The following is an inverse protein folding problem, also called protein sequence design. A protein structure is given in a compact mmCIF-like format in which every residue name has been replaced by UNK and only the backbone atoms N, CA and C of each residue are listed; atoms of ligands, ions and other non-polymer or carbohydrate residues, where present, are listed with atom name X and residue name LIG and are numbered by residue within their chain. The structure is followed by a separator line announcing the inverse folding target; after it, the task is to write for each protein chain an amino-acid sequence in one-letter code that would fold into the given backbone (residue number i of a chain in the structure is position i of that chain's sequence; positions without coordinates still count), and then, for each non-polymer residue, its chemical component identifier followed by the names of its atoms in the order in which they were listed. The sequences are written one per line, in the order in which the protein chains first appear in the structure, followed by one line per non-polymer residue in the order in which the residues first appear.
data_IF_902374653204
#
_entry.id   IF_902374653204
#
_cell.length_a   1.000
_cell.length_b   1.000
_cell.length_c   1.000
_cell.angle_alpha   90.00
_cell.angle_beta   90.00
_cell.angle_gamma   90.00
#
_symmetry.space_group_name_H-M   'P 1'
#
loop_
_entity.id
_entity.type
_entity.pdbx_description
1 polymer ?
#
# COMPACT_ATOMS: atom_id res chain seq x y z
N UNK A 1 60.07 28.13 0.62
CA UNK A 1 59.44 29.39 1.00
C UNK A 1 59.04 29.49 2.06
N UNK A 2 59.31 30.59 3.06
CA UNK A 2 58.38 31.09 4.18
C UNK A 2 57.32 30.42 3.90
N UNK A 3 57.43 29.55 5.06
CA UNK A 3 55.92 28.60 4.62
C UNK A 3 54.87 30.11 5.56
N UNK A 4 53.74 30.31 4.88
CA UNK A 4 52.43 31.44 5.24
C UNK A 4 52.11 31.07 6.70
N UNK A 5 51.82 31.94 7.69
CA UNK A 5 51.26 31.45 8.96
C UNK A 5 49.89 31.74 9.44
N UNK A 6 49.01 31.12 9.92
CA UNK A 6 47.55 31.01 10.05
C UNK A 6 47.53 32.81 10.22
N UNK A 7 48.35 33.24 10.82
CA UNK A 7 47.56 35.24 11.02
C UNK A 7 47.56 35.67 9.70
N UNK A 8 48.74 35.17 9.03
CA UNK A 8 49.08 36.05 7.54
C UNK A 8 48.36 35.54 6.70
N UNK A 9 47.61 34.60 6.55
CA UNK A 9 46.40 33.47 6.09
C UNK A 9 45.09 34.64 6.33
N UNK A 10 44.88 34.65 7.54
CA UNK A 10 43.39 35.25 7.84
C UNK A 10 44.01 36.57 7.23
N UNK A 11 44.80 37.47 7.16
CA UNK A 11 44.14 38.93 6.57
C UNK A 11 44.98 38.93 5.34
N UNK A 12 44.73 37.74 4.34
CA UNK A 12 45.17 37.95 3.34
C UNK A 12 43.61 38.00 2.41
N UNK A 13 43.34 38.70 1.31
CA UNK A 13 41.97 39.43 0.77
C UNK A 13 41.93 38.32 -0.55
N UNK A 14 39.96 37.78 -0.79
CA UNK A 14 39.73 36.79 -2.00
C UNK A 14 41.29 36.86 -3.13
N UNK A 15 41.50 38.34 -3.60
CA UNK A 15 41.81 38.30 -4.76
C UNK A 15 43.36 37.57 -4.69
N UNK A 16 44.13 38.21 -3.42
CA UNK A 16 45.26 37.13 -3.01
C UNK A 16 45.15 36.01 -2.77
N UNK A 17 44.41 35.30 -2.63
CA UNK A 17 44.54 33.87 -2.44
C UNK A 17 44.52 33.24 -3.66
N UNK A 18 43.35 33.72 -4.12
CA UNK A 18 43.11 33.21 -5.75
C UNK A 18 44.43 33.27 -6.50
N UNK A 19 45.30 34.14 -6.02
CA UNK A 19 46.54 34.56 -7.17
C UNK A 19 47.72 33.65 -6.84
N UNK A 20 47.19 32.55 -5.69
CA UNK A 20 47.81 31.74 -5.79
C UNK A 20 48.29 30.47 -6.29
N UNK A 21 49.31 29.49 -7.20
CA UNK A 21 48.98 28.50 -7.79
C UNK A 21 48.18 27.56 -7.22
N UNK A 22 47.69 26.30 -8.29
CA UNK A 22 47.00 25.14 -7.15
C UNK A 22 48.33 24.21 -6.65
N UNK A 23 49.42 24.18 -7.20
CA UNK A 23 50.34 23.74 -6.73
C UNK A 23 50.75 24.39 -5.00
N UNK A 24 50.72 25.61 -4.95
CA UNK A 24 51.01 26.86 -3.91
C UNK A 24 49.99 26.33 -2.68
N UNK A 25 48.73 26.33 -3.71
CA UNK A 25 47.35 26.15 -2.47
C UNK A 25 47.22 24.83 -1.89
N UNK A 26 47.54 23.43 -2.86
CA UNK A 26 47.97 22.20 -2.02
C UNK A 26 48.90 22.22 -1.08
N UNK A 27 50.20 22.78 -1.41
CA UNK A 27 51.11 22.72 -0.20
C UNK A 27 50.94 23.47 1.51
N UNK A 28 49.76 24.13 1.42
CA UNK A 28 49.64 24.97 2.38
C UNK A 28 49.28 23.82 3.81
N UNK A 29 49.66 24.08 4.31
CA UNK A 29 48.95 23.14 6.06
C UNK A 29 47.98 22.80 6.23
N UNK A 30 47.21 22.10 7.03
CA UNK A 30 45.97 21.81 7.00
C UNK A 30 45.28 22.74 8.30
N UNK A 31 46.03 23.42 8.75
CA UNK A 31 45.63 24.28 10.31
C UNK A 31 45.88 25.73 9.02
N UNK A 32 46.04 26.33 8.31
CA UNK A 32 46.32 27.46 7.70
C UNK A 32 45.25 27.68 6.39
N UNK A 33 44.57 26.22 6.08
CA UNK A 33 43.33 26.41 5.48
C UNK A 33 42.15 26.69 6.44
N UNK A 34 42.25 26.15 7.10
CA UNK A 34 41.62 26.07 8.36
C UNK A 34 40.97 27.42 8.96
N UNK A 35 42.02 28.58 8.49
CA UNK A 35 41.67 29.88 8.99
C UNK A 35 40.75 30.92 8.54
N UNK A 36 40.27 30.14 6.79
CA UNK A 36 39.72 31.03 6.10
C UNK A 36 38.52 31.33 6.28
N UNK A 37 38.14 32.48 6.17
CA UNK A 37 36.71 33.17 6.54
C UNK A 37 35.91 32.59 5.63
N UNK A 38 34.44 32.18 5.75
CA UNK A 38 33.22 31.66 4.50
C UNK A 38 34.00 32.23 3.38
N UNK A 39 33.63 33.81 3.05
CA UNK A 39 33.97 34.90 1.97
C UNK A 39 35.09 34.23 1.14
N UNK A 40 36.59 34.19 1.99
CA UNK A 40 37.76 33.72 1.25
C UNK A 40 37.51 32.79 0.85
N UNK A 41 37.10 31.59 1.38
CA UNK A 41 37.04 30.35 1.07
C UNK A 41 36.24 30.01 -0.18
N UNK A 42 34.89 30.95 -0.02
CA UNK A 42 34.45 31.05 -1.17
C UNK A 42 34.84 31.68 -2.88
N UNK A 43 35.55 32.85 -2.47
CA UNK A 43 36.80 32.91 -3.72
C UNK A 43 37.59 32.11 -4.23
N UNK A 44 37.88 30.69 -3.58
CA UNK A 44 38.77 30.54 -4.15
C UNK A 44 38.05 30.02 -5.64
N UNK A 45 39.50 29.28 -6.34
CA UNK A 45 38.78 28.99 -7.42
C UNK A 45 38.46 27.62 -7.71
N UNK A 46 37.84 27.11 -8.75
CA UNK A 46 37.49 25.47 -8.92
C UNK A 46 38.44 24.65 -8.83
N UNK A 47 39.95 25.52 -9.74
CA UNK A 47 41.28 24.69 -9.86
C UNK A 47 41.75 24.49 -8.11
N UNK A 48 41.71 25.57 -7.01
CA UNK A 48 42.42 25.26 -6.03
C UNK A 48 41.78 24.49 -5.40
N UNK A 49 40.00 24.78 -5.20
CA UNK A 49 39.02 24.08 -5.28
C UNK A 49 39.68 22.09 -5.16
N UNK A 50 40.19 22.04 -6.20
CA UNK A 50 40.24 21.06 -6.56
C UNK A 50 41.33 19.87 -6.53
N UNK A 51 42.48 21.06 -6.46
CA UNK A 51 43.29 20.68 -5.61
C UNK A 51 43.76 20.24 -4.27
N UNK A 52 42.44 20.58 -3.39
CA UNK A 52 42.43 20.51 -2.32
C UNK A 52 42.96 19.12 -1.56
N UNK A 53 43.71 18.54 -0.68
CA UNK A 53 44.30 17.47 -0.21
C UNK A 53 43.79 16.94 0.81
N UNK A 54 42.92 15.88 1.44
CA UNK A 54 42.31 15.38 2.16
C UNK A 54 42.49 15.81 3.98
N UNK A 55 43.76 16.08 3.71
CA UNK A 55 44.54 16.68 5.15
C UNK A 55 43.94 17.71 5.24
N UNK A 56 43.89 18.91 4.39
CA UNK A 56 43.56 20.26 4.47
C UNK A 56 41.76 19.88 4.24
N UNK A 57 41.22 19.32 3.60
CA UNK A 57 39.63 19.00 3.75
C UNK A 57 39.42 18.30 5.09
N UNK A 58 39.78 17.16 5.30
CA UNK A 58 39.87 17.05 7.28
C UNK A 58 39.85 17.93 8.37
N UNK A 59 40.48 19.36 8.10
CA UNK A 59 40.59 20.27 8.72
C UNK A 59 39.80 21.49 8.58
N UNK A 60 38.74 21.30 7.73
CA UNK A 60 37.85 22.43 6.94
C UNK A 60 36.84 22.46 8.35
N UNK A 61 36.43 23.65 9.15
CA UNK A 61 36.01 24.17 9.77
C UNK A 61 33.93 24.32 9.11
N UNK A 62 33.38 24.88 10.60
CA UNK A 62 31.82 25.00 10.06
C UNK A 62 31.98 26.54 8.87
N UNK A 63 32.38 27.50 9.40
CA UNK A 63 32.92 28.44 8.48
C UNK A 63 33.50 28.60 6.94
N UNK A 64 34.55 27.47 6.84
CA UNK A 64 34.89 26.89 5.39
C UNK A 64 33.73 26.74 4.73
N UNK A 65 32.75 25.44 5.20
CA UNK A 65 31.88 24.60 4.80
C UNK A 65 30.61 26.02 4.23
N UNK A 66 30.73 26.93 5.14
CA UNK A 66 29.35 28.04 4.89
C UNK A 66 29.45 28.90 3.72
N UNK A 67 31.57 29.14 3.11
CA UNK A 67 31.58 29.64 2.04
C UNK A 67 31.95 28.82 1.22
N UNK A 68 31.85 27.49 0.83
CA UNK A 68 31.28 26.67 -0.58
C UNK A 68 30.60 27.04 -1.30
N UNK A 69 30.94 27.12 -2.24
CA UNK A 69 30.02 27.35 -3.42
C UNK A 69 29.30 26.51 -4.44
N UNK A 70 28.29 26.26 -5.06
CA UNK A 70 27.44 25.09 -5.51
C UNK A 70 28.60 24.92 -7.07
N UNK A 71 29.30 26.25 -7.44
CA UNK A 71 30.49 25.91 -8.74
C UNK A 71 31.67 24.85 -7.92
N UNK A 72 32.18 25.77 -6.93
CA UNK A 72 33.30 24.88 -5.94
C UNK A 72 32.76 22.92 -5.52
N UNK A 73 31.49 23.11 -5.35
CA UNK A 73 31.21 21.50 -5.14
C UNK A 73 31.49 20.61 -6.80
N UNK A 74 31.10 21.03 -7.54
CA UNK A 74 31.04 20.40 -8.84
C UNK A 74 33.06 19.64 -8.80
N UNK A 75 33.38 20.42 -8.43
CA UNK A 75 35.07 20.10 -8.32
C UNK A 75 35.35 19.16 -6.93
N UNK A 76 34.89 19.54 -5.91
CA UNK A 76 35.25 18.91 -4.81
C UNK A 76 34.90 17.17 -4.89
N UNK A 77 36.50 16.59 -4.64
CA UNK A 77 36.32 15.28 -4.92
C UNK A 77 35.43 14.48 -3.61
N UNK A 78 35.52 13.31 -3.84
CA UNK A 78 34.65 12.62 -3.31
C UNK A 78 35.72 11.94 -1.98
N UNK A 79 36.61 12.06 -1.86
CA UNK A 79 37.70 11.57 -0.93
C UNK A 79 38.12 12.83 -0.46
N UNK A 80 37.33 14.09 -0.74
CA UNK A 80 37.75 15.21 0.03
C UNK A 80 36.20 16.17 1.10
N UNK A 81 35.05 15.80 0.41
CA UNK A 81 34.11 15.51 0.70
C UNK A 81 33.44 14.65 1.86
N UNK A 82 34.13 13.69 1.76
CA UNK A 82 33.62 12.34 2.98
C UNK A 82 35.25 12.69 4.23
N UNK A 83 36.06 13.43 3.95
CA UNK A 83 36.66 14.24 5.15
C UNK A 83 35.89 15.39 5.66
N UNK A 84 35.13 15.88 5.30
CA UNK A 84 33.82 17.08 6.48
C UNK A 84 33.57 16.27 7.47
N UNK A 85 33.43 17.09 8.55
CA UNK A 85 32.96 16.55 9.69
C UNK A 85 31.61 16.66 9.96
N UNK A 86 30.60 16.05 10.45
CA UNK A 86 29.28 16.13 10.14
C UNK A 86 29.13 18.00 10.47
N UNK A 87 28.97 18.01 11.54
CA UNK A 87 29.15 19.95 11.81
C UNK A 87 29.28 20.39 10.33
N UNK A 88 30.62 20.42 9.39
CA UNK A 88 30.66 21.44 9.00
C UNK A 88 29.72 21.08 7.34
N UNK A 89 29.41 19.85 7.30
CA UNK A 89 28.43 18.58 6.25
C UNK A 89 27.32 19.80 6.11
N UNK A 90 26.74 19.69 7.52
CA UNK A 90 25.33 20.44 8.06
C UNK A 90 25.16 21.47 7.75
N UNK A 91 26.34 22.44 7.83
CA UNK A 91 26.66 23.77 7.90
C UNK A 91 26.44 24.33 6.30
N UNK A 92 26.42 23.19 5.31
CA UNK A 92 26.76 23.58 3.80
C UNK A 92 24.82 24.58 3.13
N UNK A 93 25.33 25.19 2.20
CA UNK A 93 24.23 26.01 2.00
C UNK A 93 22.85 24.36 1.45
N UNK A 94 21.68 24.36 1.22
CA UNK A 94 20.99 23.98 0.53
C UNK A 94 21.13 23.74 -0.86
N UNK A 95 21.53 25.46 -1.39
CA UNK A 95 22.23 25.12 -3.21
C UNK A 95 23.46 24.84 -3.01
N UNK A 96 24.26 24.10 -2.48
CA UNK A 96 25.38 23.21 -2.58
C UNK A 96 25.08 21.61 -2.27
N UNK A 97 23.89 21.70 -1.24
CA UNK A 97 23.90 20.41 -1.25
C UNK A 97 22.90 19.59 -2.64
N UNK A 98 22.03 20.35 -3.26
CA UNK A 98 21.40 20.62 -4.83
C UNK A 98 22.46 20.30 -5.57
N UNK A 99 23.64 20.48 -5.77
CA UNK A 99 24.44 20.81 -6.55
C UNK A 99 25.58 19.79 -6.82
N UNK A 100 25.54 18.61 -5.56
CA UNK A 100 26.19 17.12 -5.74
C UNK A 100 25.91 16.34 -6.28
N UNK A 101 26.75 15.99 -7.06
CA UNK A 101 26.16 15.23 -8.61
C UNK A 101 25.95 13.76 -8.00
N UNK A 102 25.65 12.78 -8.39
CA UNK A 102 25.13 11.40 -7.97
C UNK A 102 26.14 10.59 -7.37
N UNK A 103 27.57 10.66 -8.23
CA UNK A 103 28.45 10.52 -7.26
C UNK A 103 29.16 10.76 -6.48
N UNK A 104 29.34 11.83 -6.22
CA UNK A 104 29.26 12.83 -4.92
C UNK A 104 28.23 11.96 -3.77
N UNK A 105 26.88 12.19 -3.32
CA UNK A 105 25.90 11.61 -2.88
C UNK A 105 26.09 10.22 -2.69
N UNK A 106 26.75 9.11 -3.78
CA UNK A 106 27.00 7.99 -3.67
C UNK A 106 28.18 7.53 -2.42
N UNK A 107 28.89 8.90 -2.73
CA UNK A 107 30.33 8.99 -1.60
C UNK A 107 30.18 8.75 -0.44
N UNK A 108 28.82 9.97 0.08
CA UNK A 108 28.74 10.14 1.39
C UNK A 108 28.70 9.45 2.53
N UNK A 109 29.19 9.29 3.95
CA UNK A 109 29.34 8.52 4.80
C UNK A 109 27.96 8.35 5.27
N UNK A 110 27.10 7.01 5.61
CA UNK A 110 26.05 7.27 6.65
C UNK A 110 25.99 8.42 7.76
N UNK A 111 26.81 8.24 8.35
CA UNK A 111 27.18 9.76 9.37
C UNK A 111 26.75 11.04 9.06
N UNK A 112 27.31 11.47 7.32
CA UNK A 112 27.15 12.61 6.79
C UNK A 112 25.52 12.97 6.32
N UNK A 113 24.73 11.74 5.69
CA UNK A 113 23.49 11.35 5.59
C UNK A 113 22.24 11.84 6.73
N UNK A 114 23.21 11.47 8.13
CA UNK A 114 22.32 11.48 9.38
C UNK A 114 22.44 12.59 9.71
N UNK A 115 23.45 13.65 9.35
CA UNK A 115 23.91 14.88 9.65
C UNK A 115 23.09 16.09 8.61
N UNK A 116 22.81 15.60 7.57
CA UNK A 116 21.61 16.66 6.94
C UNK A 116 20.42 17.47 8.38
N UNK A 117 20.13 18.41 7.99
CA UNK A 117 19.15 19.40 8.22
C UNK A 117 17.85 18.95 7.10
N UNK A 118 16.56 18.80 7.99
CA UNK A 118 15.38 18.67 7.47
C UNK A 118 15.32 19.63 6.34
N UNK A 119 15.62 21.10 6.24
CA UNK A 119 15.98 22.06 5.03
C UNK A 119 16.78 21.50 3.58
N UNK A 120 18.09 20.62 4.14
CA UNK A 120 18.85 20.46 3.01
C UNK A 120 18.33 19.02 2.42
N UNK A 121 17.67 18.31 3.53
CA UNK A 121 17.07 17.06 2.96
C UNK A 121 16.14 17.58 1.80
N UNK A 122 14.83 18.18 2.78
CA UNK A 122 14.15 19.00 1.29
C UNK A 122 14.74 19.43 -0.12
N UNK A 123 15.93 20.00 0.10
CA UNK A 123 16.43 20.51 -0.72
C UNK A 123 17.06 19.32 -1.97
N UNK A 124 17.01 18.15 -1.90
CA UNK A 124 17.78 16.92 -2.45
C UNK A 124 16.68 17.12 -3.71
N UNK A 125 17.41 16.57 -5.14
CA UNK A 125 16.91 16.47 -6.32
C UNK A 125 17.29 14.87 -6.51
N UNK A 126 16.46 14.84 -7.20
CA UNK A 126 16.68 13.07 -8.19
C UNK A 126 17.86 12.98 -8.69
N UNK A 127 18.86 13.80 -8.93
CA UNK A 127 20.09 13.57 -9.22
C UNK A 127 20.66 13.35 -8.08
N UNK A 128 20.75 13.40 -6.71
CA UNK A 128 21.34 13.20 -5.84
C UNK A 128 20.76 11.93 -5.10
N UNK A 129 19.30 11.44 -5.20
CA UNK A 129 19.02 10.64 -4.68
C UNK A 129 18.70 9.10 -5.31
N UNK A 130 19.42 9.71 -6.49
CA UNK A 130 19.41 7.98 -7.85
C UNK A 130 21.01 7.57 -7.17
N UNK A 131 21.87 8.60 -6.40
CA UNK A 131 23.39 8.47 -6.01
C UNK A 131 23.41 7.09 -4.80
N UNK A 132 22.27 7.42 -3.90
CA UNK A 132 22.50 6.82 -2.37
C UNK A 132 22.15 5.52 -2.99
N UNK A 133 23.28 4.77 -2.19
CA UNK A 133 23.52 3.42 -1.11
C UNK A 133 22.21 2.66 -0.48
N UNK A 134 22.09 1.72 -0.25
CA UNK A 134 20.91 1.51 0.77
C UNK A 134 21.34 1.57 2.22
N UNK A 135 23.02 1.54 2.23
CA UNK A 135 23.26 1.77 3.59
C UNK A 135 23.10 3.18 3.83
N UNK A 136 23.18 4.26 2.91
CA UNK A 136 22.59 5.40 3.07
C UNK A 136 21.20 5.98 3.07
N UNK A 137 20.56 4.95 2.25
CA UNK A 137 19.02 5.08 2.71
C UNK A 137 18.34 4.71 3.60
N UNK A 138 19.17 3.88 4.34
CA UNK A 138 18.59 2.76 5.85
C UNK A 138 19.34 4.46 7.08
N UNK A 139 20.23 4.62 6.57
CA UNK A 139 20.38 5.87 7.51
C UNK A 139 19.58 6.98 7.09
N UNK A 140 18.68 7.65 6.48
CA UNK A 140 18.08 8.78 6.23
C UNK A 140 16.97 8.49 7.61
N UNK A 141 16.69 10.19 8.00
CA UNK A 141 16.40 10.02 9.46
C UNK A 141 14.75 10.36 8.84
N UNK A 142 13.93 10.00 9.59
CA UNK A 142 12.13 9.82 8.99
C UNK A 142 11.63 11.27 8.84
N UNK A 143 12.66 12.19 9.86
CA UNK A 143 12.02 13.31 9.84
C UNK A 143 12.59 14.42 8.27
N UNK A 144 13.61 13.76 7.60
CA UNK A 144 14.35 14.28 6.64
C UNK A 144 13.15 13.41 5.38
N UNK A 145 13.45 12.10 5.67
CA UNK A 145 12.64 11.19 4.33
C UNK A 145 10.81 11.83 4.35
N UNK A 146 10.25 12.32 4.94
CA UNK A 146 9.04 13.02 5.31
C UNK A 146 9.18 14.55 4.53
N UNK A 147 10.36 14.90 4.16
CA UNK A 147 10.30 16.65 3.43
C UNK A 147 10.85 15.91 2.23
N UNK A 148 11.01 14.85 2.00
CA UNK A 148 11.85 14.66 0.41
C UNK A 148 10.63 14.82 -0.77
N UNK A 149 10.58 15.80 -1.79
CA UNK A 149 9.98 15.74 -3.53
C UNK A 149 9.76 14.77 -3.77
N UNK A 150 8.56 14.72 -3.75
CA UNK A 150 8.24 13.00 -4.85
C UNK A 150 8.68 12.77 -5.87
N UNK A 151 9.55 13.37 -6.88
CA UNK A 151 10.55 13.36 -7.63
C UNK A 151 12.31 13.12 -6.89
N UNK A 152 12.07 13.04 -5.68
CA UNK A 152 13.35 12.56 -5.34
C UNK A 152 13.48 11.27 -4.65
N UNK A 153 12.51 11.15 -4.26
CA UNK A 153 11.62 9.59 -4.20
C UNK A 153 11.57 8.79 -5.37
N UNK A 154 11.01 8.75 -6.10
CA UNK A 154 10.74 8.31 -7.46
C UNK A 154 12.01 8.47 -8.19
N UNK A 155 13.41 9.02 -7.91
CA UNK A 155 14.64 8.48 -8.46
C UNK A 155 15.76 7.42 -7.36
N UNK A 156 15.03 7.22 -6.31
CA UNK A 156 15.73 5.83 -5.33
C UNK A 156 15.77 5.14 -6.61
N UNK A 157 16.61 4.22 -6.66
CA UNK A 157 17.23 3.10 -7.08
C UNK A 157 16.22 1.97 -6.81
N UNK A 158 15.53 0.77 -7.14
CA UNK A 158 14.73 -0.06 -7.00
C UNK A 158 15.40 -0.54 -5.56
N UNK A 159 16.75 -1.04 -5.34
CA UNK A 159 17.57 -1.66 -4.26
C UNK A 159 17.45 -0.86 -3.03
N UNK A 160 17.66 0.24 -3.31
CA UNK A 160 17.43 1.92 -2.20
C UNK A 160 16.19 1.64 -1.69
N UNK A 161 15.11 1.76 -2.52
CA UNK A 161 13.59 1.85 -1.61
C UNK A 161 13.57 0.17 -1.26
N UNK A 162 13.88 -1.25 -2.05
CA UNK A 162 13.88 -1.92 -1.25
C UNK A 162 14.29 -2.24 0.46
N UNK A 163 15.54 -1.23 0.72
CA UNK A 163 16.12 -1.31 1.70
C UNK A 163 15.73 -0.23 2.45
N UNK A 164 14.31 0.49 2.54
CA UNK A 164 13.32 1.08 3.34
C UNK A 164 13.06 0.09 4.51
N UNK A 165 13.04 0.64 6.09
CA UNK A 165 12.49 0.16 6.62
C UNK A 165 11.27 0.40 7.29
N UNK A 166 10.84 -0.47 7.49
CA UNK A 166 8.77 -0.10 7.88
C UNK A 166 8.78 1.20 8.58
N UNK A 167 9.91 1.58 9.62
CA UNK A 167 9.55 2.94 10.36
C UNK A 167 9.70 4.35 8.94
N UNK A 168 10.63 4.07 8.52
CA UNK A 168 10.62 4.72 7.57
C UNK A 168 9.46 4.57 6.25
N UNK A 169 9.03 4.02 5.94
CA UNK A 169 8.03 3.42 5.19
C UNK A 169 6.99 4.02 5.50
N UNK A 170 6.53 4.00 6.90
CA UNK A 170 5.39 4.21 7.63
C UNK A 170 5.35 6.05 8.24
N UNK A 171 6.49 6.54 7.77
CA UNK A 171 6.55 8.12 8.01
C UNK A 171 6.44 9.19 6.64
N UNK A 172 6.01 8.09 5.86
CA UNK A 172 6.43 8.69 4.16
C UNK A 172 4.43 9.24 4.31
N UNK A 173 4.43 10.32 3.62
CA UNK A 173 2.87 10.93 3.73
C UNK A 173 2.36 10.63 2.19
N UNK A 174 0.88 10.96 2.09
CA UNK A 174 0.14 10.39 1.56
C UNK A 174 0.78 10.73 0.19
N UNK A 175 0.55 11.54 -0.36
CA UNK A 175 1.52 12.48 -1.43
C UNK A 175 2.46 11.51 -1.99
N UNK A 176 3.52 11.24 -1.29
CA UNK A 176 4.87 10.78 -1.35
C UNK A 176 4.83 9.15 -1.87
N UNK A 177 3.73 8.66 -0.88
CA UNK A 177 3.42 7.02 -1.52
C UNK A 177 2.41 6.58 -2.85
N UNK A 178 1.69 7.92 -2.87
CA UNK A 178 0.83 8.24 -4.07
C UNK A 178 1.64 8.38 -5.61
N UNK A 179 2.75 8.89 -4.91
CA UNK A 179 3.74 9.00 -6.41
C UNK A 179 4.57 8.23 -6.72
N UNK A 180 4.66 7.18 -5.77
CA UNK A 180 5.59 5.68 -5.95
C UNK A 180 5.20 4.81 -7.08
N UNK A 181 6.19 4.59 -8.06
CA UNK A 181 6.05 3.88 -9.28
C UNK A 181 5.00 2.19 -8.84
N UNK A 182 4.89 1.53 -9.86
CA UNK A 182 4.21 0.22 -9.63
C UNK A 182 5.73 -0.53 -8.95
N UNK A 183 7.06 -0.60 -10.02
CA UNK A 183 8.13 -1.19 -9.48
C UNK A 183 8.53 -0.82 -7.92
N UNK A 184 8.23 0.93 -7.36
CA UNK A 184 9.01 0.82 -6.55
C UNK A 184 8.07 0.09 -5.03
N UNK A 185 6.73 0.17 -5.77
CA UNK A 185 5.64 -0.28 -4.78
C UNK A 185 5.98 -1.87 -4.13
N UNK A 186 6.33 -2.57 -5.79
CA UNK A 186 6.17 -4.01 -5.74
C UNK A 186 8.14 -4.38 -4.82
N UNK A 187 8.75 -3.79 -5.13
CA UNK A 187 9.93 -3.59 -4.22
C UNK A 187 10.13 -3.47 -2.73
N UNK A 188 9.15 -2.37 -2.44
CA UNK A 188 9.24 -2.12 -0.64
C UNK A 188 8.00 -3.29 -0.48
N UNK A 189 7.53 -4.20 -0.99
CA UNK A 189 6.41 -4.95 -0.26
C UNK A 189 6.80 -6.50 -0.27
N UNK A 190 7.83 -6.51 -1.47
CA UNK A 190 8.09 -8.16 -1.18
C UNK A 190 9.00 -8.59 0.25
N UNK A 191 9.69 -7.18 1.19
CA UNK A 191 10.10 -7.15 2.64
C UNK A 191 9.70 -6.79 3.65
N UNK A 192 8.27 -5.94 3.49
CA UNK A 192 8.05 -4.99 4.15
C UNK A 192 6.63 -4.57 4.43
N UNK A 193 5.80 -5.34 3.53
CA UNK A 193 4.15 -5.58 3.47
C UNK A 193 3.46 -5.81 4.73
N UNK A 194 4.25 -6.16 5.73
CA UNK A 194 3.77 -7.20 7.16
C UNK A 194 3.70 -5.86 8.31
N UNK A 195 4.43 -4.47 7.68
CA UNK A 195 4.82 -3.01 8.86
C UNK A 195 3.60 -2.37 7.85
N UNK A 196 3.14 -2.38 6.91
CA UNK A 196 2.14 -1.13 6.24
C UNK A 196 1.26 -0.59 7.27
N UNK A 197 1.42 0.72 7.65
CA UNK A 197 0.60 1.61 8.02
C UNK A 197 -0.61 1.97 7.41
N UNK A 198 -2.09 2.23 8.09
CA UNK A 198 -3.53 2.31 7.52
C UNK A 198 -3.29 3.59 6.34
N UNK A 199 -2.65 4.45 6.96
CA UNK A 199 -2.40 5.70 5.80
C UNK A 199 -1.69 5.49 4.94
N UNK A 200 -0.99 4.75 4.68
CA UNK A 200 0.56 4.76 3.64
C UNK A 200 -0.61 3.34 2.82
N UNK A 201 -1.23 2.52 3.54
CA UNK A 201 -2.47 1.86 2.42
C UNK A 201 -3.59 2.57 1.96
N UNK A 202 -3.95 3.88 2.88
CA UNK A 202 -4.81 3.96 2.03
C UNK A 202 -4.63 5.28 1.24
N UNK A 203 -3.26 5.31 1.09
CA UNK A 203 -2.69 6.25 -0.16
C UNK A 203 -2.29 5.63 -1.12
N UNK A 204 -2.12 4.14 -1.33
CA UNK A 204 -1.69 3.56 -2.48
C UNK A 204 -3.43 3.53 -3.76
N UNK A 205 -2.83 3.92 -4.64
CA UNK A 205 -3.71 4.12 -6.13
C UNK A 205 -3.94 2.87 -6.60
N UNK A 206 -5.17 2.75 -6.99
CA UNK A 206 -5.17 1.35 -7.81
C UNK A 206 -4.74 1.04 -8.62
N UNK A 207 -3.70 1.73 -8.92
CA UNK A 207 -2.76 1.24 -10.05
C UNK A 207 -1.72 0.67 -9.10
N UNK A 208 -1.50 1.10 -8.15
CA UNK A 208 0.08 0.25 -7.32
C UNK A 208 -0.64 -1.08 -6.63
N UNK A 209 -1.91 -0.95 -6.05
CA UNK A 209 -2.72 -1.86 -5.34
C UNK A 209 -2.28 -3.09 -6.89
N UNK A 210 -3.46 -2.79 -7.97
CA UNK A 210 -3.25 -4.10 -8.72
C UNK A 210 -1.50 -4.67 -9.31
N UNK A 211 -0.32 -3.85 -8.99
CA UNK A 211 0.84 -4.06 -9.63
C UNK A 211 1.13 -5.06 -8.44
N UNK A 212 0.77 -5.11 -7.43
CA UNK A 212 0.96 -5.71 -6.22
C UNK A 212 1.00 -7.80 -6.58
N UNK A 213 1.98 -8.39 -6.41
CA UNK A 213 1.60 -9.78 -6.34
C UNK A 213 0.80 -10.46 -5.41
N UNK A 214 -0.19 -11.32 -5.88
CA UNK A 214 -0.97 -12.02 -4.78
C UNK A 214 -0.74 -12.31 -3.11
N UNK A 215 1.04 -12.88 -3.56
CA UNK A 215 1.80 -13.15 -2.61
C UNK A 215 1.79 -12.01 -1.22
N UNK A 216 2.36 -10.80 -1.69
CA UNK A 216 2.53 -9.79 -1.11
C UNK A 216 0.75 -9.24 -0.52
N UNK A 217 0.38 -9.28 -1.44
CA UNK A 217 -1.71 -8.72 -0.85
C UNK A 217 -1.93 -9.36 0.13
N UNK A 218 -1.60 -11.10 0.36
CA UNK A 218 -2.20 -11.58 1.20
C UNK A 218 -0.82 -11.78 2.70
N UNK A 219 -0.12 -11.49 2.38
CA UNK A 219 0.71 -10.60 3.64
C UNK A 219 0.51 -9.56 4.25
N UNK A 220 -0.22 -8.23 3.89
CA UNK A 220 -0.97 -7.33 4.61
C UNK A 220 -1.36 -7.36 5.52
N UNK A 221 -1.23 -6.79 6.94
CA UNK A 221 -2.01 -6.46 7.83
C UNK A 221 -3.57 -6.20 7.81
N UNK A 222 -4.25 -6.96 8.45
CA UNK A 222 -5.53 -6.79 8.13
C UNK A 222 -6.51 -5.38 8.25
N UNK A 223 -5.91 -4.55 8.89
CA UNK A 223 -5.87 -2.86 8.98
C UNK A 223 -5.96 -2.52 7.64
N UNK A 224 -4.19 -2.01 7.36
CA UNK A 224 -3.67 -1.75 6.28
C UNK A 224 -4.73 -2.33 5.35
N UNK A 225 -5.26 -3.64 4.93
CA UNK A 225 -5.98 -4.18 3.92
C UNK A 225 -7.61 -3.62 3.89
N UNK A 226 -7.91 -3.16 4.94
CA UNK A 226 -9.15 -2.78 5.38
C UNK A 226 -9.09 -1.30 4.81
N UNK A 227 -8.01 -0.59 4.84
CA UNK A 227 -7.65 0.84 4.60
C UNK A 227 -7.65 1.10 2.93
N UNK A 228 -7.64 0.01 2.40
CA UNK A 228 -7.20 -0.01 0.63
C UNK A 228 -8.94 0.79 0.17
N UNK A 229 -8.45 1.59 -0.87
CA UNK A 229 -9.45 2.48 -1.44
C UNK A 229 -10.60 0.99 -2.02
N UNK A 230 -11.97 1.71 -2.16
CA UNK A 230 -12.96 0.74 -2.76
C UNK A 230 -12.62 0.78 -3.91
N UNK A 231 -12.22 1.45 -4.88
CA UNK A 231 -11.22 1.49 -6.39
C UNK A 231 -9.90 0.88 -6.95
N UNK A 232 -9.62 0.48 -5.51
CA UNK A 232 -8.68 -0.74 -5.31
C UNK A 232 -9.23 -1.87 -5.65
N UNK A 233 -9.89 -2.01 -4.58
CA UNK A 233 -10.68 -3.44 -4.09
C UNK A 233 -11.22 -3.90 -5.37
N UNK A 234 -12.30 -2.98 -5.94
CA UNK A 234 -12.88 -3.14 -7.36
C UNK A 234 -12.11 -3.68 -8.39
N UNK A 235 -10.94 -3.47 -8.63
CA UNK A 235 -10.07 -4.09 -9.52
C UNK A 235 -8.78 -5.08 -9.08
N UNK A 236 -8.62 -5.48 -8.40
CA UNK A 236 -8.30 -6.94 -7.73
C UNK A 236 -8.76 -7.62 -8.91
N UNK A 237 -7.74 -8.56 -9.06
CA UNK A 237 -7.83 -9.76 -10.39
C UNK A 237 -8.07 -10.94 -9.22
N UNK A 238 -8.17 -12.25 -10.57
CA UNK A 238 -8.71 -13.22 -10.08
C UNK A 238 -7.63 -13.98 -9.06
N UNK A 239 -6.82 -13.86 -9.29
CA UNK A 239 -5.20 -14.24 -8.75
C UNK A 239 -4.80 -14.07 -7.20
N UNK A 240 -5.39 -12.32 -7.55
CA UNK A 240 -5.20 -11.41 -5.82
C UNK A 240 -6.50 -11.89 -5.29
N UNK A 241 -7.35 -12.13 -5.62
CA UNK A 241 -8.82 -12.18 -5.07
C UNK A 241 -8.60 -13.82 -4.36
N UNK A 242 -7.80 -14.65 -4.97
CA UNK A 242 -8.01 -15.81 -4.77
C UNK A 242 -6.95 -16.36 -3.13
N UNK A 243 -5.74 -14.97 -3.24
CA UNK A 243 -4.69 -14.81 -2.51
C UNK A 243 -5.34 -14.66 -0.83
N UNK A 244 -5.72 -13.38 -0.67
CA UNK A 244 -6.51 -12.77 -0.10
C UNK A 244 -6.80 -13.93 1.36
N UNK A 245 -6.07 -13.62 2.69
CA UNK A 245 -6.84 -15.01 3.43
C UNK A 245 -8.48 -14.30 4.26
N UNK A 246 -8.79 -15.23 5.05
CA UNK A 246 -10.05 -14.99 5.05
C UNK A 246 -10.48 -13.94 6.29
N UNK A 247 -9.04 -13.85 7.10
CA UNK A 247 -9.27 -12.81 8.45
C UNK A 247 -8.90 -11.41 7.58
N UNK A 248 -8.21 -11.13 5.80
CA UNK A 248 -8.69 -9.81 5.31
C UNK A 248 -10.16 -9.78 5.21
N UNK A 249 -10.70 -11.22 4.15
CA UNK A 249 -12.13 -11.19 3.89
C UNK A 249 -12.76 -10.23 5.01
N UNK A 250 -12.61 -11.26 6.18
CA UNK A 250 -13.65 -10.75 7.66
C UNK A 250 -13.42 -9.05 7.87
N UNK A 251 -12.08 -8.27 7.33
CA UNK A 251 -11.69 -7.21 7.66
C UNK A 251 -12.14 -6.33 6.97
N UNK A 252 -13.68 -7.08 5.99
CA UNK A 252 -13.57 -5.69 4.61
C UNK A 252 -14.63 -4.84 5.63
N UNK A 253 -14.62 -3.66 5.03
CA UNK A 253 -15.11 -2.58 4.83
C UNK A 253 -17.14 -2.52 4.15
N UNK A 254 -17.74 -2.79 4.69
CA UNK A 254 -19.02 -2.65 4.18
C UNK A 254 -19.23 -1.70 2.58
N UNK A 255 -18.54 -0.57 2.59
CA UNK A 255 -17.96 0.02 1.48
C UNK A 255 -17.27 -1.25 0.49
N UNK A 256 -16.37 -1.20 0.74
CA UNK A 256 -15.26 -2.34 0.09
C UNK A 256 -15.94 -3.92 -0.53
N UNK A 257 -17.14 -3.70 0.51
CA UNK A 257 -18.19 -5.58 0.23
C UNK A 257 -18.88 -4.74 -0.73
N UNK A 258 -19.58 -3.58 -0.96
CA UNK A 258 -20.15 -3.13 -1.92
C UNK A 258 -19.79 -3.29 -2.99
N UNK A 259 -18.89 -2.90 -3.49
CA UNK A 259 -17.98 -2.73 -4.77
C UNK A 259 -17.39 -4.04 -5.13
N UNK A 260 -17.55 -4.94 -4.65
CA UNK A 260 -17.03 -6.09 -5.17
C UNK A 260 -17.95 -6.30 -6.42
N UNK A 261 -17.19 -6.54 -7.59
CA UNK A 261 -17.65 -6.98 -9.03
C UNK A 261 -18.05 -8.21 -9.37
N UNK A 262 -18.58 -8.87 -9.98
CA UNK A 262 -18.32 -9.81 -10.65
C UNK A 262 -17.66 -10.91 -10.80
N UNK A 263 -16.24 -10.49 -10.88
CA UNK A 263 -15.35 -10.82 -11.47
C UNK A 263 -14.71 -11.70 -10.15
N UNK A 264 -14.36 -10.44 -9.23
CA UNK A 264 -13.78 -11.02 -7.60
C UNK A 264 -14.64 -11.44 -6.75
N UNK A 265 -16.53 -11.72 -6.91
CA UNK A 265 -17.57 -12.69 -6.73
C UNK A 265 -16.89 -13.88 -6.88
N UNK A 266 -16.97 -14.21 -8.48
CA UNK A 266 -16.88 -15.71 -8.93
C UNK A 266 -15.38 -15.98 -8.76
N UNK A 267 -14.45 -15.28 -8.15
CA UNK A 267 -13.14 -15.49 -7.97
C UNK A 267 -13.02 -16.15 -6.12
N UNK A 268 -14.39 -15.17 -5.56
CA UNK A 268 -14.04 -15.73 -4.16
C UNK A 268 -13.78 -17.80 -3.69
N UNK A 269 -13.39 -18.02 -3.20
CA UNK A 269 -13.41 -19.85 -2.49
C UNK A 269 -14.32 -19.41 -2.17
N UNK A 270 -15.05 -20.76 -1.57
CA UNK A 270 -16.10 -21.28 -0.34
C UNK A 270 -15.45 -21.04 0.72
N UNK A 271 -13.98 -21.34 1.48
CA UNK A 271 -13.46 -20.40 2.63
C UNK A 271 -13.59 -19.43 3.08
N UNK A 272 -13.38 -18.44 1.94
CA UNK A 272 -13.30 -16.83 1.71
C UNK A 272 -14.96 -16.50 2.13
N UNK A 273 -16.06 -17.26 0.79
CA UNK A 273 -17.30 -16.62 1.38
C UNK A 273 -17.29 -16.83 2.17
N UNK A 274 -17.01 -17.90 3.35
CA UNK A 274 -17.65 -18.16 4.53
C UNK A 274 -17.36 -17.22 5.64
N UNK A 275 -16.11 -16.33 5.48
CA UNK A 275 -15.23 -15.20 6.17
C UNK A 275 -16.18 -13.88 6.06
N UNK A 276 -16.90 -13.73 4.52
CA UNK A 276 -17.53 -12.50 4.41
C UNK A 276 -18.62 -11.92 5.09
N UNK A 277 -18.59 -11.18 6.10
CA UNK A 277 -19.86 -10.70 7.36
C UNK A 277 -21.43 -10.88 6.70
N UNK A 278 -21.93 -11.21 7.57
CA UNK A 278 -23.56 -11.38 6.95
C UNK A 278 -23.90 -9.78 6.64
N UNK A 279 -23.14 -8.67 7.46
CA UNK A 279 -23.66 -7.12 6.55
C UNK A 279 -22.89 -7.39 5.13
N UNK A 280 -21.62 -8.02 5.13
CA UNK A 280 -21.30 -7.34 3.86
C UNK A 280 -21.85 -8.23 3.01
N UNK A 281 -22.64 -9.14 2.92
CA UNK A 281 -23.04 -10.65 2.18
C UNK A 281 -24.31 -9.26 2.10
N UNK A 282 -24.95 -8.39 2.99
CA UNK A 282 -26.71 -8.17 2.74
C UNK A 282 -26.22 -6.89 1.38
N UNK A 283 -25.01 -6.58 1.31
CA UNK A 283 -24.14 -5.46 0.43
C UNK A 283 -23.61 -5.67 -1.07
N UNK A 284 -23.39 -7.43 -1.08
CA UNK A 284 -23.24 -7.55 -2.20
C UNK A 284 -24.48 -7.15 -3.41
N UNK A 285 -23.96 -7.04 -5.12
CA UNK A 285 -24.74 -6.53 -6.11
C UNK A 285 -25.59 -7.80 -6.05
N UNK A 286 -26.59 -7.63 -6.64
CA UNK A 286 -27.56 -8.82 -7.38
C UNK A 286 -26.89 -9.62 -8.61
N UNK A 287 -25.90 -8.82 -9.12
CA UNK A 287 -24.90 -9.16 -10.41
C UNK A 287 -24.04 -10.12 -9.38
N UNK A 288 -23.00 -9.59 -8.63
CA UNK A 288 -22.03 -10.40 -7.90
C UNK A 288 -22.88 -11.28 -6.97
N UNK A 289 -23.81 -11.33 -6.32
CA UNK A 289 -24.40 -13.14 -5.73
C UNK A 289 -24.41 -13.83 -7.09
N UNK A 290 -25.15 -13.42 -8.60
CA UNK A 290 -25.20 -14.36 -9.47
C UNK A 290 -24.08 -14.76 -9.88
N UNK A 291 -22.95 -14.07 -9.52
CA UNK A 291 -21.58 -14.56 -10.34
C UNK A 291 -20.74 -15.60 -9.33
N UNK A 292 -21.08 -15.38 -8.18
CA UNK A 292 -20.39 -16.82 -6.89
C UNK A 292 -20.72 -17.94 -7.16
N UNK A 293 -19.69 -18.67 -7.68
CA UNK A 293 -19.05 -20.25 -7.83
C UNK A 293 -20.13 -20.82 -7.58
N UNK A 294 -20.85 -21.62 -7.89
CA UNK A 294 -21.38 -22.57 -7.60
C UNK A 294 -20.98 -23.43 -6.25
N UNK A 295 -19.69 -24.29 -6.40
CA UNK A 295 -19.17 -24.69 -5.34
C UNK A 295 -18.56 -24.53 -3.93
N UNK A 296 -19.00 -23.06 -4.10
CA UNK A 296 -19.18 -21.76 -2.92
C UNK A 296 -20.36 -22.17 -1.62
N UNK A 297 -21.27 -22.41 -2.49
CA UNK A 297 -22.69 -22.24 -1.64
C UNK A 297 -22.68 -23.43 -0.84
N UNK A 298 -21.89 -24.52 -0.53
CA UNK A 298 -22.73 -25.75 0.41
C UNK A 298 -21.48 -24.68 1.30
N UNK A 299 -20.91 -23.59 1.51
CA UNK A 299 -19.99 -23.49 2.89
C UNK A 299 -20.63 -22.17 2.93
N UNK A 300 -21.56 -21.50 2.40
CA UNK A 300 -22.44 -20.49 3.00
C UNK A 300 -23.05 -20.79 4.48
N UNK A 301 -23.25 -19.74 5.62
CA UNK A 301 -23.61 -20.30 6.88
C UNK A 301 -24.85 -19.66 6.67
N UNK A 302 -26.05 -20.39 7.84
CA UNK A 302 -27.24 -19.85 7.65
C UNK A 302 -27.58 -18.89 7.94
N UNK A 303 -26.61 -18.16 8.77
CA UNK A 303 -26.84 -16.54 9.37
C UNK A 303 -26.19 -15.65 8.19
N UNK A 304 -25.63 -15.98 7.27
CA UNK A 304 -25.01 -15.55 5.85
C UNK A 304 -26.54 -15.26 4.85
N UNK A 305 -27.47 -16.55 4.31
CA UNK A 305 -28.27 -16.72 4.03
C UNK A 305 -29.64 -15.86 4.64
N UNK A 306 -29.61 -16.13 5.48
CA UNK A 306 -30.63 -15.17 6.52
C UNK A 306 -30.01 -13.54 6.51
N UNK A 307 -29.15 -13.04 5.65
CA UNK A 307 -28.99 -11.83 5.76
C UNK A 307 -29.04 -11.33 4.21
N UNK A 308 -29.14 -12.17 3.57
CA UNK A 308 -30.03 -11.87 2.16
C UNK A 308 -31.06 -11.13 1.96
N UNK A 309 -30.82 -10.19 1.48
CA UNK A 309 -31.77 -9.55 0.50
C UNK A 309 -32.65 -9.92 -0.52
N UNK A 310 -34.28 -9.63 -0.19
CA UNK A 310 -35.22 -10.48 -1.15
C UNK A 310 -34.49 -10.32 -2.51
N UNK A 311 -34.04 -8.90 -3.08
CA UNK A 311 -33.42 -8.52 -4.64
C UNK A 311 -32.15 -9.61 -5.09
N UNK A 312 -31.65 -9.91 -4.00
CA UNK A 312 -30.58 -10.74 -3.75
C UNK A 312 -31.20 -12.28 -4.11
N UNK A 313 -31.83 -12.88 -3.53
CA UNK A 313 -32.72 -14.47 -3.01
C UNK A 313 -33.20 -14.14 -4.93
N UNK A 314 -33.49 -13.55 -4.95
CA UNK A 314 -34.27 -13.15 -6.63
C UNK A 314 -33.23 -13.17 -7.30
N UNK A 315 -32.11 -12.83 -7.59
CA UNK A 315 -30.81 -12.60 -8.16
C UNK A 315 -30.38 -14.54 -8.44
N UNK A 316 -30.14 -15.17 -7.58
CA UNK A 316 -29.68 -16.46 -7.25
C UNK A 316 -30.35 -17.24 -8.53
N UNK A 317 -29.01 -17.59 -8.99
CA UNK A 317 -29.48 -18.84 -10.43
C UNK A 317 -30.18 -20.09 -9.80
N UNK A 318 -31.02 -20.94 -10.37
CA UNK A 318 -31.63 -22.04 -10.25
C UNK A 318 -30.63 -23.21 -9.85
N UNK A 319 -29.28 -23.06 -10.50
CA UNK A 319 -28.18 -23.86 -10.40
C UNK A 319 -27.61 -23.59 -8.77
N UNK A 320 -27.62 -22.40 -8.19
CA UNK A 320 -27.08 -21.96 -6.79
C UNK A 320 -27.93 -22.03 -5.95
N UNK A 321 -29.34 -22.14 -6.23
CA UNK A 321 -30.43 -23.21 -5.53
C UNK A 321 -30.28 -24.07 -5.25
N UNK A 322 -29.35 -25.05 -6.06
CA UNK A 322 -29.27 -26.73 -6.04
C UNK A 322 -28.17 -26.88 -5.33
N UNK A 323 -27.21 -26.03 -5.19
CA UNK A 323 -26.07 -26.28 -4.43
C UNK A 323 -25.96 -25.96 -2.93
N UNK A 324 -27.46 -25.16 -2.25
CA UNK A 324 -27.77 -25.19 -1.13
C UNK A 324 -27.92 -26.65 -0.24
N UNK A 325 -26.85 -26.80 0.60
CA UNK A 325 -27.33 -28.05 1.35
C UNK A 325 -28.46 -28.32 2.53
N UNK A 326 -28.99 -29.48 2.47
CA UNK A 326 -30.18 -29.67 3.59
C UNK A 326 -29.99 -28.54 4.55
N UNK A 327 -28.94 -28.52 5.33
CA UNK A 327 -28.73 -27.95 6.55
C UNK A 327 -29.42 -26.27 6.45
N UNK A 328 -28.41 -25.78 4.63
CA UNK A 328 -28.95 -24.61 5.09
C UNK A 328 -29.98 -24.12 4.60
N UNK A 329 -31.35 -25.23 3.35
CA UNK A 329 -32.53 -24.97 3.43
C UNK A 329 -33.34 -25.49 4.94
N UNK A 330 -32.69 -26.33 5.26
CA UNK A 330 -33.83 -26.23 6.86
C UNK A 330 -33.39 -24.62 7.82
N UNK A 331 -32.49 -24.25 7.77
CA UNK A 331 -32.77 -23.03 8.61
C UNK A 331 -32.84 -21.74 7.33
N UNK A 332 -33.61 -21.79 6.61
CA UNK A 332 -34.05 -20.40 5.63
C UNK A 332 -34.58 -19.83 6.25
N UNK A 333 -35.00 -18.54 6.70
CA UNK A 333 -35.67 -17.48 6.98
C UNK A 333 -36.86 -16.88 6.06
N UNK A 334 -37.63 -17.12 6.90
CA UNK A 334 -39.02 -16.78 6.27
C UNK A 334 -39.41 -15.34 5.26
N UNK A 335 -38.23 -14.12 5.33
CA UNK A 335 -38.11 -13.27 4.16
C UNK A 335 -37.15 -14.02 2.68
N UNK A 336 -36.30 -14.51 3.32
CA UNK A 336 -35.86 -14.90 2.04
C UNK A 336 -36.34 -16.42 1.35
N UNK A 337 -37.43 -17.34 1.98
CA UNK A 337 -37.91 -17.96 1.55
C UNK A 337 -39.79 -17.44 0.87
N UNK A 338 -39.90 -16.31 1.03
CA UNK A 338 -41.08 -14.96 0.80
C UNK A 338 -40.42 -14.60 -0.64
N UNK A 339 -39.34 -14.66 -0.96
CA UNK A 339 -38.63 -14.26 -1.73
C UNK A 339 -38.53 -15.32 -3.03
N UNK A 340 -38.00 -16.28 -2.75
CA UNK A 340 -37.86 -17.25 -3.82
C UNK A 340 -39.15 -17.41 -4.99
N UNK A 341 -38.34 -17.68 -6.17
CA UNK A 341 -39.64 -17.53 -7.35
C UNK A 341 -39.72 -19.27 -7.47
N UNK A 342 -40.71 -19.39 -8.54
CA UNK A 342 -41.40 -20.46 -8.98
C UNK A 342 -40.31 -21.29 -9.59
N UNK A 343 -39.42 -20.47 -10.73
CA UNK A 343 -38.39 -21.62 -11.58
C UNK A 343 -37.18 -21.60 -10.33
N UNK A 344 -36.86 -20.82 -9.28
CA UNK A 344 -36.57 -21.40 -8.21
C UNK A 344 -36.65 -22.44 -7.36
N UNK A 345 -37.82 -22.42 -7.19
CA UNK A 345 -38.50 -23.47 -5.82
C UNK A 345 -38.46 -25.27 -6.93
N UNK A 346 -39.21 -25.00 -8.03
CA UNK A 346 -38.96 -25.76 -9.10
C UNK A 346 -38.00 -26.48 -9.50
N UNK A 347 -36.59 -26.14 -9.37
CA UNK A 347 -35.40 -26.44 -9.38
C UNK A 347 -34.91 -27.11 -8.05
N UNK A 348 -35.71 -26.58 -7.08
CA UNK A 348 -34.77 -27.55 -6.12
C UNK A 348 -35.21 -28.88 -5.89
N UNK A 349 -34.10 -29.39 -4.91
CA UNK A 349 -33.98 -31.08 -4.87
C UNK A 349 -35.52 -31.26 -3.41
N UNK A 350 -36.03 -32.51 -4.16
CA UNK A 350 -37.56 -32.80 -3.09
C UNK A 350 -36.80 -32.96 -1.45
N UNK A 351 -35.94 -33.57 -1.39
CA UNK A 351 -34.48 -33.74 -0.58
C UNK A 351 -34.80 -32.53 0.77
N UNK A 352 -34.34 -31.41 0.21
CA UNK A 352 -34.30 -29.87 0.16
C UNK A 352 -35.90 -29.21 0.63
N UNK A 353 -36.46 -29.13 -0.47
CA UNK A 353 -37.87 -28.45 -0.14
C UNK A 353 -38.56 -29.64 0.92
N UNK A 354 -38.37 -30.79 1.30
CA UNK A 354 -39.32 -31.51 2.43
C UNK A 354 -38.45 -30.97 4.19
N UNK A 355 -37.76 -30.02 3.98
CA UNK A 355 -36.28 -29.71 4.70
C UNK A 355 -36.84 -28.16 5.42
N UNK A 356 -37.55 -27.57 4.67
CA UNK A 356 -37.76 -25.99 4.72
C UNK A 356 -38.40 -26.18 6.24
N UNK A 357 -38.15 -25.41 6.65
CA UNK A 357 -39.04 -25.13 8.51
C UNK A 357 -40.49 -24.44 7.69
N UNK A 358 -40.93 -24.63 8.97
CA UNK A 358 -42.51 -24.30 8.72
C UNK A 358 -42.45 -22.67 8.66
N UNK A 359 -41.70 -22.22 9.15
CA UNK A 359 -42.01 -20.16 8.72
C UNK A 359 -41.85 -19.99 7.46
N UNK A 360 -40.19 -20.65 7.24
CA UNK A 360 -40.31 -20.48 5.42
C UNK A 360 -41.15 -21.18 4.40
N UNK A 361 -42.04 -22.44 4.55
CA UNK A 361 -42.66 -22.87 4.21
C UNK A 361 -43.90 -21.80 3.86
N UNK A 362 -44.24 -21.72 5.43
CA UNK A 362 -45.51 -20.57 5.10
C UNK A 362 -45.31 -19.18 4.77
N UNK A 363 -44.03 -19.14 4.68
CA UNK A 363 -43.74 -17.78 3.83
C UNK A 363 -43.48 -17.75 2.29
N UNK A 364 -43.22 -18.86 1.73
CA UNK A 364 -43.76 -18.93 0.54
C UNK A 364 -44.97 -18.19 -0.33
N UNK A 365 -44.68 -17.47 -1.79
CA UNK A 365 -45.95 -17.11 -2.29
C UNK A 365 -46.55 -18.13 -3.19
N UNK A 366 -48.13 -17.54 -2.56
CA UNK A 366 -49.36 -18.82 -3.44
C UNK A 366 -48.21 -19.33 -4.53
N UNK A 367 -48.07 -18.42 -5.92
CA UNK A 367 -47.27 -18.70 -7.14
C UNK A 367 -46.25 -19.35 -7.14
N UNK A 368 -45.38 -19.56 -6.18
CA UNK A 368 -44.73 -20.80 -6.06
C UNK A 368 -45.41 -22.41 -5.57
N UNK A 369 -46.14 -21.67 -5.13
CA UNK A 369 -47.15 -23.25 -4.27
C UNK A 369 -47.66 -23.95 -5.25
N UNK A 370 -48.38 -23.05 -5.91
CA UNK A 370 -49.30 -23.01 -7.56
C UNK A 370 -48.32 -23.98 -8.27
N UNK A 371 -47.30 -23.53 -8.22
CA UNK A 371 -46.07 -24.48 -9.46
C UNK A 371 -45.14 -25.75 -9.30
N UNK A 372 -45.94 -25.88 -8.06
CA UNK A 372 -45.25 -27.54 -7.23
C UNK A 372 -45.61 -28.70 -8.39
N UNK A 373 -44.30 -29.32 -8.77
CA UNK A 373 -44.75 -30.70 -9.13
C UNK A 373 -45.96 -31.57 -8.44
N UNK A 374 -45.94 -32.80 -9.02
CA UNK A 374 -47.05 -33.97 -8.01
C UNK A 374 -45.27 -34.56 -6.87
N UNK A 375 -44.82 -34.87 -7.09
CA UNK A 375 -43.19 -35.33 -6.63
C UNK A 375 -42.85 -34.65 -5.60
N UNK A 376 -42.94 -32.82 -5.56
CA UNK A 376 -42.76 -31.73 -4.51
C UNK A 376 -43.98 -31.85 -3.89
N UNK A 377 -45.31 -31.61 -4.59
CA UNK A 377 -46.75 -31.89 -3.36
C UNK A 377 -46.60 -32.45 -2.80
N UNK A 378 -45.99 -34.01 -2.86
CA UNK A 378 -46.37 -34.97 -1.89
C UNK A 378 -45.36 -34.82 -0.80
N UNK A 379 -44.30 -34.43 -0.64
CA UNK A 379 -43.10 -34.01 0.30
C UNK A 379 -43.62 -33.04 1.01
N UNK A 380 -44.57 -31.69 0.50
CA UNK A 380 -45.28 -30.86 1.25
C UNK A 380 -46.05 -31.54 2.08
N UNK A 381 -47.33 -32.07 1.68
CA UNK A 381 -48.23 -33.31 2.65
C UNK A 381 -47.26 -33.59 3.64
N UNK A 382 -45.94 -34.49 3.88
CA UNK A 382 -45.20 -34.67 5.13
C UNK A 382 -44.90 -33.83 5.92
N UNK A 383 -44.54 -32.27 5.02
CA UNK A 383 -44.70 -31.49 6.25
C UNK A 383 -45.89 -31.22 6.91
N UNK A 384 -46.54 -30.74 5.92
CA UNK A 384 -47.85 -30.74 6.46
C UNK A 384 -48.80 -31.15 7.94
N UNK A 385 -48.56 -32.82 7.52
CA UNK A 385 -49.08 -33.72 8.32
C UNK A 385 -48.48 -33.68 9.98
N UNK A 386 -46.44 -33.29 9.76
CA UNK A 386 -46.15 -33.44 10.72
C UNK A 386 -46.56 -32.03 11.41
N UNK A 387 -47.07 -31.01 10.91
CA UNK A 387 -47.08 -29.80 11.75
C UNK A 387 -48.47 -28.93 11.95
N UNK A 388 -49.22 -30.05 11.63
CA UNK A 388 -50.80 -29.30 11.77
C UNK A 388 -51.93 -28.79 11.19
N UNK A 389 -52.95 -28.30 10.95
CA UNK A 389 -53.90 -28.55 9.56
C UNK A 389 -53.97 -26.74 9.63
N UNK A 390 -53.74 -26.21 10.75
CA UNK A 390 -54.17 -24.30 10.84
C UNK A 390 -52.84 -23.53 10.14
N UNK A 391 -51.05 -24.31 10.17
CA UNK A 391 -50.20 -23.20 9.47
C UNK A 391 -50.48 -23.46 8.21
N UNK A 392 -51.65 -23.67 7.51
CA UNK A 392 -51.74 -23.92 6.07
C UNK A 392 -53.06 -23.79 5.48
N UNK A 393 -54.02 -22.54 5.71
CA UNK A 393 -54.91 -22.24 5.97
C UNK A 393 -54.74 -20.82 4.84
N UNK A 394 -55.42 -20.99 3.76
CA UNK A 394 -55.21 -19.63 2.72
C UNK A 394 -53.98 -19.95 1.31
N UNK A 395 -53.20 -21.08 1.21
CA UNK A 395 -51.96 -21.18 0.70
C UNK A 395 -52.88 -22.20 -0.59
N UNK A 396 -52.93 -23.16 -0.15
CA UNK A 396 -53.48 -24.70 -1.06
C UNK A 396 -54.96 -24.27 -1.61
N UNK A 397 -55.25 -23.56 -1.50
CA UNK A 397 -57.05 -23.22 -1.52
C UNK A 397 -57.38 -22.91 -3.14
N UNK A 398 -56.34 -22.18 -3.50
CA UNK A 398 -56.08 -22.14 -5.78
C UNK A 398 -55.93 -23.60 -6.23
N UNK A 399 -54.78 -24.54 -4.96
CA UNK A 399 -54.81 -25.29 -6.41
C UNK A 399 -55.97 -27.01 -5.90
N UNK A 400 -56.59 -26.73 -5.85
CA UNK A 400 -57.90 -27.88 -6.08
C UNK A 400 -58.87 -28.02 -6.92
N UNK A 401 -58.64 -27.05 -8.10
CA UNK A 401 -58.96 -26.87 -9.15
C UNK A 401 -58.79 -27.60 -10.59
#
# INVERSE_FOLDING_TARGET
MTTISTTQMGALKGEQITALTTEGFASLAPEVVAVLSSTQFGSLSTDQVAALTTGQAASLTINQAMGITSSQTTVLTTANLNKLTTASFAALSTGVVASLSSTQAAALTTAQVVALTTTQAAALTSTQSAGFSTSQTVALEVADLSKFATAALDALSLTASASLTSTQINSLTSAQVASLTTDQVVALVSGQVVNLGTLQAAALTSTQVVALDATDLAKMNTSAFASLTTSAMSRLDVTQVNAVTTAQIAALTTAQAATLGTDQAAALTGTQLAAVTTQDIAKLSTAAMAAIALASFPRLTSSQLNSLTTSQVVAMTTAQIVELVTAQTANLGSLQASALTSTQVAAMEVTDLSKLNTSAFASLSTSVVGNLDASQMGKVFDIRVAQGPDAWRGKCEPARG
#
